data_IF_642477173559
#
_entry.id   IF_642477173559
#
_cell.length_a   1.000
_cell.length_b   1.000
_cell.length_c   1.000
_cell.angle_alpha   90.00
_cell.angle_beta   90.00
_cell.angle_gamma   90.00
#
_symmetry.space_group_name_H-M   'P 1'
#
loop_
_entity.id
_entity.type
_entity.pdbx_description
1 polymer ?
#
# COMPACT_ATOMS: atom_id res chain seq x y z
N UNK A 1 -3.85 16.90 3.49
CA UNK A 1 -3.77 15.30 3.75
C UNK A 1 -1.97 15.19 3.97
N UNK A 2 -1.98 14.24 5.29
CA UNK A 2 -0.87 14.09 5.80
C UNK A 2 -0.34 12.86 5.20
N UNK A 3 1.32 12.85 4.96
CA UNK A 3 1.77 11.79 4.11
C UNK A 3 2.04 10.94 5.19
N UNK A 4 1.88 9.35 4.51
CA UNK A 4 1.98 8.10 5.44
C UNK A 4 3.13 8.31 7.15
N UNK A 5 3.08 7.81 8.25
CA UNK A 5 4.36 7.90 9.26
C UNK A 5 5.10 7.01 8.95
N UNK A 6 4.69 5.83 8.40
CA UNK A 6 5.88 5.22 7.74
C UNK A 6 6.81 5.16 6.51
N UNK A 7 6.23 6.18 5.11
CA UNK A 7 6.93 7.30 4.27
C UNK A 7 8.14 8.06 5.29
N UNK A 8 7.36 8.49 5.99
CA UNK A 8 8.39 10.06 6.64
C UNK A 8 9.27 9.27 7.90
N UNK A 9 9.39 8.23 8.34
CA UNK A 9 10.18 7.24 9.06
C UNK A 9 11.13 7.09 7.87
N UNK A 10 10.71 6.55 7.13
CA UNK A 10 12.01 5.64 5.66
C UNK A 10 12.39 7.13 5.10
N UNK A 11 12.07 7.98 5.20
CA UNK A 11 12.92 9.21 4.24
C UNK A 11 13.71 10.09 5.52
N UNK A 12 13.68 9.77 7.27
CA UNK A 12 14.18 10.12 7.99
C UNK A 12 13.47 11.31 8.67
N UNK A 13 12.31 11.74 8.60
CA UNK A 13 11.82 12.60 9.01
C UNK A 13 11.05 12.54 9.75
N UNK A 14 11.66 11.73 11.09
CA UNK A 14 11.00 10.98 11.91
C UNK A 14 10.42 12.11 12.78
N UNK A 15 10.09 13.39 12.73
CA UNK A 15 9.98 14.51 14.12
C UNK A 15 8.39 14.51 13.09
N UNK A 16 8.35 14.90 12.21
CA UNK A 16 7.20 14.90 11.08
C UNK A 16 6.27 13.76 11.19
N UNK A 17 6.60 12.46 11.31
CA UNK A 17 6.43 11.05 11.39
C UNK A 17 5.26 10.83 12.60
N UNK A 18 6.13 11.60 13.70
CA UNK A 18 5.31 11.67 15.15
C UNK A 18 4.31 12.82 14.71
N UNK A 19 4.51 13.82 14.74
CA UNK A 19 3.42 15.08 14.28
C UNK A 19 2.00 14.75 13.67
N UNK A 20 2.39 13.57 12.73
CA UNK A 20 1.67 13.04 11.95
C UNK A 20 0.51 12.00 12.42
N UNK A 21 1.45 11.24 13.51
CA UNK A 21 0.84 9.99 14.56
C UNK A 21 0.05 10.60 15.28
N UNK A 22 0.72 11.61 15.67
CA UNK A 22 -0.14 12.39 16.83
C UNK A 22 -1.47 12.77 16.68
N UNK A 23 -2.29 13.69 15.26
CA UNK A 23 -2.81 13.55 14.48
C UNK A 23 -3.51 12.45 14.13
N UNK A 24 -2.97 11.80 13.87
CA UNK A 24 -4.26 10.55 13.41
C UNK A 24 -4.74 9.77 14.95
N UNK A 25 -3.94 10.08 16.17
CA UNK A 25 -4.13 9.30 17.19
C UNK A 25 -5.05 10.27 18.30
N UNK A 26 -5.82 11.99 18.16
CA UNK A 26 -6.12 12.73 18.28
C UNK A 26 -7.09 12.36 18.95
N UNK A 27 -7.35 12.17 20.89
CA UNK A 27 -8.17 11.75 21.37
C UNK A 27 -8.34 9.60 21.69
N UNK A 28 -7.37 9.21 21.31
CA UNK A 28 -7.45 7.89 21.60
C UNK A 28 -6.37 7.06 22.65
N UNK A 29 -5.18 7.86 22.70
CA UNK A 29 -3.76 7.75 22.92
C UNK A 29 -3.07 8.42 23.65
N UNK A 30 -2.24 8.05 24.34
CA UNK A 30 -0.92 8.84 25.61
C UNK A 30 -0.12 8.79 24.56
N UNK A 31 0.57 10.05 24.66
CA UNK A 31 2.21 10.63 23.89
C UNK A 31 3.21 9.30 24.46
N UNK A 32 3.26 8.76 25.15
CA UNK A 32 4.21 7.03 25.55
C UNK A 32 3.93 5.86 24.38
N UNK A 33 2.28 5.78 24.34
CA UNK A 33 1.79 4.69 23.49
C UNK A 33 2.37 5.00 21.94
N UNK A 34 2.15 6.31 21.57
CA UNK A 34 2.80 7.38 20.21
C UNK A 34 3.94 6.48 19.99
N UNK A 35 4.92 7.28 20.99
CA UNK A 35 6.52 7.27 20.79
C UNK A 35 6.76 5.86 21.14
N UNK A 36 6.19 4.38 20.83
CA UNK A 36 6.12 3.04 21.25
C UNK A 36 6.00 2.68 19.74
N UNK A 37 5.21 3.17 19.13
CA UNK A 37 4.58 2.96 18.03
C UNK A 37 5.66 3.60 16.89
N UNK A 38 5.49 4.63 17.27
CA UNK A 38 6.60 5.06 16.20
C UNK A 38 8.40 4.29 16.27
N UNK A 39 8.59 3.98 17.67
CA UNK A 39 10.28 2.41 17.27
C UNK A 39 9.55 1.65 16.86
N UNK A 40 8.20 0.87 16.98
CA UNK A 40 8.27 -0.46 16.40
C UNK A 40 8.03 0.22 14.40
N UNK A 41 7.30 1.50 13.88
CA UNK A 41 7.50 1.38 12.80
C UNK A 41 8.78 1.60 12.38
N UNK A 42 10.07 2.70 12.88
CA UNK A 42 11.71 2.34 12.69
C UNK A 42 12.16 0.82 12.96
N UNK A 43 11.95 0.17 13.65
CA UNK A 43 12.44 -0.76 13.64
C UNK A 43 11.80 -1.70 12.59
N UNK A 44 10.43 -1.95 11.78
CA UNK A 44 10.11 -2.77 10.85
C UNK A 44 10.68 -1.99 9.70
N UNK A 45 11.11 -0.95 9.36
CA UNK A 45 11.66 -0.02 8.54
C UNK A 45 13.11 -0.34 8.19
N UNK A 46 13.75 -0.55 9.77
CA UNK A 46 14.97 -0.88 9.21
C UNK A 46 15.56 -2.75 9.08
N UNK A 47 14.88 -3.23 9.92
CA UNK A 47 14.13 -4.77 9.27
C UNK A 47 14.15 -4.81 7.88
N UNK A 48 13.13 -4.15 7.68
CA UNK A 48 13.07 -3.99 5.77
C UNK A 48 14.11 -3.38 4.91
N UNK A 49 14.51 -2.55 5.13
CA UNK A 49 16.01 -2.26 4.53
C UNK A 49 17.32 -3.14 4.61
N UNK A 50 17.14 -3.78 5.79
CA UNK A 50 18.26 -5.34 5.59
C UNK A 50 17.76 -6.24 5.16
N UNK A 51 16.53 -6.33 4.81
CA UNK A 51 15.95 -7.48 4.56
C UNK A 51 16.21 -7.53 2.81
N UNK A 52 16.22 -6.75 2.16
CA UNK A 52 16.63 -5.89 1.12
C UNK A 52 15.71 -6.97 0.41
N UNK A 53 14.55 -6.70 0.49
CA UNK A 53 13.09 -7.79 -0.29
C UNK A 53 13.03 -6.72 -1.47
N UNK A 54 13.97 -7.62 -2.46
CA UNK A 54 13.91 -6.86 -4.03
C UNK A 54 12.80 -7.82 -4.38
N UNK A 55 11.95 -7.01 -5.90
CA UNK A 55 10.71 -7.38 -6.53
C UNK A 55 11.28 -9.10 -6.93
N UNK A 56 12.29 -9.31 -6.70
CA UNK A 56 12.74 -10.42 -7.46
C UNK A 56 12.60 -11.54 -6.65
N UNK A 57 13.12 -11.32 -5.34
CA UNK A 57 12.45 -12.50 -4.34
C UNK A 57 10.86 -12.91 -4.45
N UNK A 58 9.64 -12.45 -4.97
CA UNK A 58 8.83 -12.66 -4.96
C UNK A 58 8.74 -13.93 -6.24
N UNK A 59 9.46 -14.19 -6.97
CA UNK A 59 9.52 -14.94 -8.25
C UNK A 59 10.63 -15.91 -7.71
N UNK A 60 11.48 -15.46 -6.40
CA UNK A 60 12.65 -16.98 -5.66
C UNK A 60 12.22 -17.94 -5.32
N UNK A 61 11.02 -16.71 -4.01
CA UNK A 61 10.43 -17.71 -3.04
C UNK A 61 9.17 -18.08 -3.46
N UNK A 62 8.63 -19.43 -3.43
CA UNK A 62 7.56 -19.92 -3.49
C UNK A 62 6.79 -20.28 -3.00
N UNK A 63 6.90 -19.57 -1.77
CA UNK A 63 5.65 -18.79 -0.69
C UNK A 63 5.23 -17.57 -1.03
N UNK A 64 6.05 -16.79 -1.85
CA UNK A 64 5.60 -15.15 -1.92
C UNK A 64 5.32 -15.36 -3.12
N UNK A 65 5.28 -16.18 -3.80
CA UNK A 65 5.19 -16.57 -5.54
C UNK A 65 3.66 -16.95 -5.89
N UNK A 66 3.43 -17.86 -4.78
CA UNK A 66 2.06 -18.63 -4.43
C UNK A 66 1.16 -17.56 -3.73
N UNK A 67 1.68 -16.41 -2.96
CA UNK A 67 0.71 -15.34 -2.81
C UNK A 67 0.30 -14.53 -4.11
N UNK A 68 1.51 -13.63 -4.65
CA UNK A 68 1.44 -13.23 -5.71
C UNK A 68 0.64 -13.53 -6.48
N UNK A 69 0.46 -15.08 -7.08
CA UNK A 69 -0.15 -15.77 -7.82
C UNK A 69 -1.88 -15.79 -7.61
N UNK A 70 -1.78 -15.94 -6.45
CA UNK A 70 -3.44 -15.80 -6.27
C UNK A 70 -3.54 -14.45 -6.25
N UNK A 71 -3.26 -13.45 -5.99
CA UNK A 71 -3.56 -12.20 -6.17
C UNK A 71 -3.89 -11.45 -7.79
N UNK A 72 -2.96 -12.40 -8.36
CA UNK A 72 -2.87 -12.13 -9.81
C UNK A 72 -4.06 -12.88 -10.66
N UNK A 73 -4.15 -13.89 -9.70
CA UNK A 73 -5.61 -14.56 -10.88
C UNK A 73 -6.89 -14.19 -10.05
N UNK A 74 -6.91 -13.56 -8.84
CA UNK A 74 -8.11 -12.66 -8.38
C UNK A 74 -8.27 -11.59 -8.96
N UNK A 75 -7.25 -10.56 -9.74
CA UNK A 75 -7.08 -9.63 -10.28
C UNK A 75 -7.92 -10.31 -12.12
N UNK A 76 -7.23 -10.95 -12.44
CA UNK A 76 -7.47 -11.76 -13.67
C UNK A 76 -9.16 -12.00 -14.27
N UNK A 77 -9.30 -12.53 -12.59
CA UNK A 77 -10.75 -13.01 -12.40
C UNK A 77 -11.78 -11.53 -12.43
N UNK A 78 -11.54 -10.96 -12.13
CA UNK A 78 -11.73 -9.11 -11.61
C UNK A 78 -12.25 -8.68 -12.93
N UNK A 79 -10.98 -8.69 -14.02
CA UNK A 79 -11.08 -7.81 -14.92
C UNK A 79 -11.94 -8.79 -16.08
N UNK A 80 -12.01 -9.88 -15.95
CA UNK A 80 -12.95 -10.73 -16.98
C UNK A 80 -14.27 -10.47 -16.63
N UNK A 81 -14.95 -10.38 -15.33
CA UNK A 81 -15.78 -10.54 -14.49
C UNK A 81 -16.47 -9.09 -15.22
N UNK A 82 -15.60 -8.34 -15.44
CA UNK A 82 -15.92 -6.89 -15.76
C UNK A 82 -15.74 -6.26 -16.70
N UNK A 83 -15.26 -6.95 -17.97
CA UNK A 83 -14.88 -6.99 -19.15
C UNK A 83 -15.04 -7.22 -20.66
N UNK A 84 -16.18 -7.84 -20.71
CA UNK A 84 -17.21 -8.48 -22.13
C UNK A 84 -18.32 -7.21 -22.21
N UNK A 85 -19.12 -6.74 -22.43
CA UNK A 85 -18.83 -5.90 -23.69
C UNK A 85 -19.48 -4.00 -23.19
N UNK A 86 -19.59 -3.52 -22.06
CA UNK A 86 -20.54 -2.37 -21.70
C UNK A 86 -19.55 -1.30 -22.22
N UNK A 87 -18.51 -0.98 -22.32
CA UNK A 87 -17.28 -0.18 -22.58
C UNK A 87 -17.35 0.37 -23.87
N UNK A 88 -17.37 -0.84 -24.70
CA UNK A 88 -17.23 -0.77 -26.58
C UNK A 88 -18.51 0.06 -27.04
N UNK A 89 -19.73 -0.01 -26.61
CA UNK A 89 -21.28 -0.01 -26.88
C UNK A 89 -21.49 1.69 -26.36
N UNK A 90 -21.15 1.98 -25.38
CA UNK A 90 -21.14 3.82 -24.98
C UNK A 90 -20.15 4.24 -25.84
N UNK A 91 -19.23 4.07 -26.21
CA UNK A 91 -17.94 5.00 -27.53
C UNK A 91 -18.61 4.85 -28.48
N UNK A 92 -19.02 3.94 -28.83
CA UNK A 92 -20.33 4.08 -30.71
C UNK A 92 -21.52 4.80 -30.40
N UNK A 93 -21.92 4.99 -29.06
CA UNK A 93 -23.82 5.68 -28.60
C UNK A 93 -23.22 7.39 -28.79
N UNK A 94 -21.73 7.80 -28.42
CA UNK A 94 -21.07 8.95 -28.21
C UNK A 94 -21.10 9.84 -29.66
N UNK A 95 -20.79 8.73 -30.75
CA UNK A 95 -20.03 9.20 -32.22
C UNK A 95 -21.35 9.63 -33.19
N UNK A 96 -22.09 8.86 -32.58
CA UNK A 96 -23.65 8.65 -33.28
C UNK A 96 -24.56 9.50 -32.97
N UNK A 97 -24.53 10.17 -31.92
CA UNK A 97 -25.91 11.54 -31.52
C UNK A 97 -24.89 12.91 -32.15
N UNK A 98 -23.21 13.00 -32.63
CA UNK A 98 -23.07 14.38 -33.13
C UNK A 98 -22.43 14.13 -34.84
#
# INVERSE_FOLDING_TARGET
MHESPRWLVEHGRTDEALDTLQFYREGYYTPGEVETELTEIERAVAAFRISGLTWVSLFTDSSLFARMWRAALLQFMAQICLSVPLTILRRRATIMMS
#
